data_IF_394778240530
#
_entry.id   IF_394778240530
#
_cell.length_a   1.000
_cell.length_b   1.000
_cell.length_c   1.000
_cell.angle_alpha   90.00
_cell.angle_beta   90.00
_cell.angle_gamma   90.00
#
_symmetry.space_group_name_H-M   'P 1'
#
loop_
_entity.id
_entity.type
_entity.pdbx_description
1 polymer ?
#
# COMPACT_ATOMS: atom_id res chain seq x y z
N UNK A 1 13.41 -2.00 49.62
CA UNK A 1 11.87 -1.70 50.45
C UNK A 1 11.64 -3.53 49.90
N UNK A 2 11.17 -4.18 51.25
CA UNK A 2 11.03 -5.52 51.39
C UNK A 2 9.10 -5.67 50.75
N UNK A 3 8.78 -5.96 49.81
CA UNK A 3 7.28 -5.83 49.85
C UNK A 3 6.81 -6.93 50.47
N UNK A 4 6.26 -6.72 52.01
CA UNK A 4 5.07 -7.17 52.91
C UNK A 4 4.42 -8.33 51.80
N UNK A 5 4.71 -9.91 52.28
CA UNK A 5 3.56 -10.67 51.65
C UNK A 5 2.55 -10.53 52.18
N UNK A 6 1.54 -10.03 51.57
CA UNK A 6 -0.25 -9.95 51.77
C UNK A 6 -0.70 -11.33 52.07
N UNK A 7 -0.89 -11.89 53.17
CA UNK A 7 -1.37 -13.08 53.59
C UNK A 7 -2.60 -13.73 52.74
N UNK A 8 -3.20 -12.88 51.80
CA UNK A 8 -4.14 -13.33 50.80
C UNK A 8 -4.50 -14.32 50.00
N UNK A 9 -3.23 -14.64 49.37
CA UNK A 9 -3.03 -15.71 48.43
C UNK A 9 -3.06 -17.05 48.77
N UNK A 10 -3.77 -17.42 49.47
CA UNK A 10 -3.79 -19.25 50.36
C UNK A 10 -4.77 -20.08 49.99
N UNK A 11 -5.52 -19.55 49.06
CA UNK A 11 -7.14 -20.33 48.74
C UNK A 11 -7.00 -20.42 47.07
N UNK A 12 -6.28 -20.37 46.42
CA UNK A 12 -6.39 -20.89 45.04
C UNK A 12 -5.58 -21.77 44.62
N UNK A 13 -5.85 -23.25 44.29
CA UNK A 13 -5.11 -24.23 43.13
C UNK A 13 -3.84 -23.55 42.62
N UNK A 14 -2.90 -24.52 42.84
CA UNK A 14 -1.11 -24.21 42.16
C UNK A 14 -1.19 -23.38 41.56
N UNK A 15 -1.79 -24.57 39.94
CA UNK A 15 -2.28 -24.63 38.79
C UNK A 15 -2.64 -23.22 37.99
N UNK A 16 -3.74 -22.28 39.09
CA UNK A 16 -4.08 -21.03 38.60
C UNK A 16 -3.03 -20.00 39.05
N UNK A 17 -2.32 -20.23 40.32
CA UNK A 17 -1.13 -19.33 40.51
C UNK A 17 -0.07 -18.89 39.18
N UNK A 18 -0.26 -20.40 38.15
CA UNK A 18 0.67 -20.27 37.32
C UNK A 18 0.41 -19.78 36.10
N UNK A 19 -0.84 -19.98 35.82
CA UNK A 19 -1.13 -19.48 34.37
C UNK A 19 -2.14 -18.05 33.92
N UNK A 20 -2.28 -17.50 35.47
CA UNK A 20 -3.16 -16.17 35.66
C UNK A 20 -1.82 -15.00 35.88
N UNK A 21 -1.84 -13.98 35.13
CA UNK A 21 -1.04 -12.92 35.40
C UNK A 21 -1.38 -12.34 36.99
N UNK A 22 -0.39 -11.89 37.79
CA UNK A 22 -0.57 -11.42 38.83
C UNK A 22 -2.03 -10.26 39.23
N UNK A 23 -1.79 -9.32 38.07
CA UNK A 23 -3.00 -8.52 38.73
C UNK A 23 -4.24 -9.00 38.84
N UNK A 24 -4.42 -10.30 37.64
CA UNK A 24 -6.06 -10.60 38.24
C UNK A 24 -5.93 -11.50 39.37
N UNK A 25 -4.93 -11.85 39.81
CA UNK A 25 -5.20 -12.81 41.28
C UNK A 25 -5.99 -12.54 41.70
N UNK A 26 -6.18 -11.18 42.38
CA UNK A 26 -6.39 -10.44 43.80
C UNK A 26 -8.38 -10.96 42.92
N UNK A 27 -8.64 -10.65 41.81
CA UNK A 27 -9.91 -10.73 41.86
C UNK A 27 -10.41 -12.20 41.64
N UNK A 28 -9.67 -13.03 40.99
CA UNK A 28 -10.19 -14.66 41.40
C UNK A 28 -10.04 -14.98 42.22
N UNK A 29 -9.47 -14.40 43.56
CA UNK A 29 -9.05 -14.97 44.58
C UNK A 29 -10.88 -14.82 45.67
N UNK A 30 -11.01 -13.14 44.85
CA UNK A 30 -12.33 -13.13 45.28
C UNK A 30 -13.55 -14.13 44.96
N UNK A 31 -13.48 -14.12 43.68
CA UNK A 31 -14.44 -15.11 43.40
C UNK A 31 -14.59 -16.41 44.03
N UNK A 32 -13.29 -17.14 44.17
CA UNK A 32 -13.11 -18.27 44.58
C UNK A 32 -13.90 -18.39 46.04
N UNK A 33 -13.48 -17.05 46.42
CA UNK A 33 -14.00 -17.27 48.13
C UNK A 33 -15.40 -16.87 48.18
N UNK A 34 -16.26 -16.20 47.14
CA UNK A 34 -17.41 -15.72 47.26
C UNK A 34 -18.14 -17.16 46.38
N UNK A 35 -17.61 -18.17 45.85
CA UNK A 35 -18.37 -19.31 45.84
C UNK A 35 -18.53 -20.30 46.67
N UNK A 36 -16.85 -20.01 47.93
CA UNK A 36 -16.77 -21.37 49.01
C UNK A 36 -17.81 -21.04 49.72
N UNK A 37 -17.65 -19.35 49.82
CA UNK A 37 -19.42 -18.76 50.76
C UNK A 37 -20.75 -19.36 50.83
N UNK A 38 -20.96 -19.69 49.80
CA UNK A 38 -21.92 -20.25 48.68
C UNK A 38 -22.66 -21.68 49.21
N UNK A 39 -21.38 -22.16 50.00
CA UNK A 39 -21.86 -23.89 49.75
C UNK A 39 -20.98 -24.48 48.94
N UNK A 40 -20.52 -24.39 47.77
CA UNK A 40 -20.19 -25.43 46.87
C UNK A 40 -19.24 -25.98 47.25
N UNK A 41 -19.07 -26.65 47.03
CA UNK A 41 -18.12 -28.27 47.22
C UNK A 41 -16.55 -27.49 46.55
N UNK A 42 -15.32 -28.01 47.09
CA UNK A 42 -13.51 -27.69 46.08
C UNK A 42 -14.13 -27.87 44.90
N UNK A 43 -14.71 -28.92 44.50
CA UNK A 43 -14.44 -29.32 43.11
C UNK A 43 -15.59 -28.38 41.93
N UNK A 44 -16.45 -28.55 42.70
CA UNK A 44 -17.64 -27.63 41.91
C UNK A 44 -16.91 -26.37 41.84
N UNK A 45 -16.66 -25.59 43.22
CA UNK A 45 -15.61 -24.07 42.87
C UNK A 45 -14.83 -24.53 41.53
N UNK A 46 -13.32 -25.04 41.64
CA UNK A 46 -12.47 -24.67 40.28
C UNK A 46 -13.53 -25.61 38.68
N UNK A 47 -14.40 -26.19 38.91
CA UNK A 47 -15.34 -26.08 37.41
C UNK A 47 -15.81 -24.92 37.29
N UNK A 48 -16.45 -24.45 38.18
CA UNK A 48 -16.59 -22.85 37.81
C UNK A 48 -15.99 -21.69 37.60
N UNK A 49 -14.49 -21.65 38.37
CA UNK A 49 -13.67 -20.81 38.02
C UNK A 49 -13.00 -21.15 36.64
N UNK A 50 -12.99 -22.73 36.25
CA UNK A 50 -12.38 -22.80 34.55
C UNK A 50 -13.67 -22.46 33.65
N UNK A 51 -14.83 -22.87 33.92
CA UNK A 51 -15.95 -22.50 32.93
C UNK A 51 -16.04 -20.93 32.70
N UNK A 52 -15.62 -19.71 33.84
CA UNK A 52 -15.41 -18.24 33.85
C UNK A 52 -13.98 -18.11 33.33
N UNK A 53 -12.94 -18.57 33.65
CA UNK A 53 -11.92 -18.44 32.36
C UNK A 53 -12.08 -19.06 31.25
N UNK A 54 -12.40 -19.89 30.89
CA UNK A 54 -13.15 -20.01 29.54
C UNK A 54 -13.73 -19.26 28.88
N UNK A 55 -14.98 -18.99 29.80
CA UNK A 55 -15.94 -18.04 28.69
C UNK A 55 -15.10 -16.74 28.24
N UNK A 56 -14.19 -16.29 29.34
CA UNK A 56 -13.63 -15.11 29.04
C UNK A 56 -12.43 -15.37 27.81
N UNK A 57 -11.94 -16.23 27.82
CA UNK A 57 -11.10 -16.68 26.66
C UNK A 57 -11.58 -16.62 25.31
N UNK A 58 -12.60 -17.48 25.32
CA UNK A 58 -13.76 -17.58 24.01
C UNK A 58 -14.29 -16.07 24.02
N UNK A 59 -14.71 -15.20 24.88
CA UNK A 59 -15.10 -13.67 24.64
C UNK A 59 -13.73 -12.89 24.05
N UNK A 60 -12.55 -13.01 24.47
CA UNK A 60 -11.18 -12.22 23.90
C UNK A 60 -11.23 -12.95 22.39
N UNK A 61 -11.15 -14.01 22.43
CA UNK A 61 -10.70 -14.78 21.05
C UNK A 61 -11.72 -14.11 20.12
N UNK A 62 -12.72 -14.48 20.40
CA UNK A 62 -13.99 -13.67 19.82
C UNK A 62 -13.82 -12.37 19.35
N UNK A 63 -13.62 -11.28 20.55
CA UNK A 63 -13.08 -9.85 19.62
C UNK A 63 -11.68 -9.55 18.89
N UNK A 64 -10.99 -9.99 19.34
CA UNK A 64 -9.77 -10.56 18.34
C UNK A 64 -10.36 -10.81 17.20
N UNK A 65 -10.89 -11.70 16.74
CA UNK A 65 -11.49 -12.42 15.62
C UNK A 65 -12.33 -11.06 14.51
N UNK A 66 -13.18 -10.89 15.49
CA UNK A 66 -13.68 -9.68 14.80
C UNK A 66 -13.02 -8.72 14.45
N UNK A 67 -12.51 -7.98 15.59
CA UNK A 67 -11.78 -6.96 14.89
C UNK A 67 -10.49 -7.16 13.70
N UNK A 68 -9.75 -8.52 13.89
CA UNK A 68 -9.18 -8.25 12.43
C UNK A 68 -10.32 -9.18 11.59
N UNK A 69 -11.50 -9.45 11.54
CA UNK A 69 -11.84 -9.60 10.35
C UNK A 69 -13.04 -7.97 9.61
N UNK A 70 -12.79 -7.20 10.36
CA UNK A 70 -13.38 -6.28 10.28
C UNK A 70 -12.33 -5.23 9.48
N UNK A 71 -10.90 -5.55 10.13
CA UNK A 71 -9.48 -5.04 9.42
C UNK A 71 -9.61 -5.34 8.42
N UNK A 72 -9.44 -6.98 8.18
CA UNK A 72 -9.20 -7.44 6.45
C UNK A 72 -10.23 -6.82 5.80
N UNK A 73 -11.86 -6.60 6.17
CA UNK A 73 -13.10 -5.92 5.70
C UNK A 73 -12.64 -4.39 4.94
N UNK A 74 -11.86 -4.04 6.04
CA UNK A 74 -11.46 -2.14 5.67
C UNK A 74 -10.32 -2.53 5.12
N UNK A 75 -9.05 -3.39 5.09
CA UNK A 75 -8.10 -3.65 3.64
C UNK A 75 -8.55 -3.88 2.32
N UNK A 76 -9.29 -4.99 2.49
CA UNK A 76 -10.28 -5.54 1.12
C UNK A 76 -11.04 -4.32 0.56
N UNK A 77 -11.71 -3.50 1.24
CA UNK A 77 -12.57 -2.40 1.01
C UNK A 77 -11.50 -1.30 0.37
N UNK A 78 -10.29 -0.95 0.86
CA UNK A 78 -9.06 -0.33 1.03
C UNK A 78 -8.32 -0.41 -0.94
N UNK A 79 -8.36 -1.95 -0.69
CA UNK A 79 -7.75 -2.77 -2.01
C UNK A 79 -8.90 -2.40 -3.34
N UNK A 80 -9.85 -2.45 -3.25
CA UNK A 80 -10.88 -2.37 -3.68
C UNK A 80 -11.68 -0.71 -4.16
N UNK A 81 -11.09 0.03 -4.82
CA UNK A 81 -11.59 0.69 -4.88
C UNK A 81 -12.97 1.24 -5.52
N UNK A 82 -13.72 0.86 -5.14
CA UNK A 82 -15.33 0.86 -6.19
C UNK A 82 -16.46 1.49 -5.20
N UNK A 83 -17.64 2.26 -5.68
CA UNK A 83 -18.77 2.26 -5.26
C UNK A 83 -19.47 1.14 -4.22
N UNK A 84 -19.85 1.77 -2.99
CA UNK A 84 -20.72 0.41 -2.06
C UNK A 84 -21.90 -0.14 -3.20
N UNK A 85 -22.09 -1.17 -3.37
CA UNK A 85 -22.99 -2.09 -3.72
C UNK A 85 -24.30 -1.27 -3.88
N UNK A 86 -25.15 -0.51 -3.09
CA UNK A 86 -25.83 0.57 -3.53
C UNK A 86 -25.75 1.48 -4.15
N UNK A 87 -24.74 1.74 -4.61
CA UNK A 87 -24.22 2.85 -5.53
C UNK A 87 -23.71 2.29 -6.82
N UNK A 88 -23.54 1.23 -7.27
CA UNK A 88 -22.86 0.68 -8.32
C UNK A 88 -23.18 1.05 -9.65
N UNK A 89 -24.32 1.50 -9.88
CA UNK A 89 -24.63 1.79 -11.03
C UNK A 89 -24.16 2.95 -11.51
N UNK A 90 -23.63 4.01 -10.05
CA UNK A 90 -22.52 4.96 -10.77
C UNK A 90 -21.72 4.84 -11.19
N UNK A 91 -21.27 3.59 -11.48
CA UNK A 91 -19.61 3.68 -11.18
C UNK A 91 -19.13 3.33 -13.37
N UNK A 92 -20.30 3.19 -13.92
CA UNK A 92 -19.85 3.65 -15.38
C UNK A 92 -19.99 4.84 -15.68
N UNK A 93 -20.67 6.04 -14.76
CA UNK A 93 -20.87 7.35 -15.68
C UNK A 93 -19.63 7.82 -14.83
N UNK A 94 -19.27 7.81 -13.27
CA UNK A 94 -18.08 8.30 -12.74
C UNK A 94 -16.55 7.94 -13.75
N UNK A 95 -16.55 6.80 -14.50
CA UNK A 95 -15.37 6.06 -15.26
C UNK A 95 -15.37 7.07 -16.30
N UNK A 96 -16.71 7.18 -16.87
CA UNK A 96 -16.73 8.36 -18.28
C UNK A 96 -16.37 10.03 -18.01
N UNK A 97 -17.15 10.23 -16.54
CA UNK A 97 -16.21 11.41 -16.08
C UNK A 97 -15.12 11.72 -15.77
N UNK A 98 -14.60 10.85 -15.04
CA UNK A 98 -13.47 10.60 -14.50
C UNK A 98 -11.94 10.54 -16.01
N UNK A 99 -12.89 9.93 -16.94
CA UNK A 99 -12.02 9.68 -18.18
C UNK A 99 -11.65 11.31 -18.74
N UNK A 100 -12.76 11.90 -18.67
CA UNK A 100 -13.20 13.26 -19.55
C UNK A 100 -12.15 14.28 -18.87
N UNK A 101 -12.42 14.59 -17.63
CA UNK A 101 -12.10 15.33 -16.49
C UNK A 101 -10.42 15.22 -16.51
N UNK A 102 -9.35 14.11 -16.88
CA UNK A 102 -8.39 13.84 -16.21
C UNK A 102 -7.50 13.93 -17.38
N UNK A 103 -7.95 14.28 -18.59
CA UNK A 103 -7.14 14.92 -20.05
C UNK A 103 -6.41 15.49 -19.80
N UNK A 104 -6.52 16.89 -19.58
CA UNK A 104 -6.19 18.18 -19.12
C UNK A 104 -4.59 17.95 -18.26
N UNK A 105 -4.98 16.74 -17.08
CA UNK A 105 -4.22 16.28 -15.61
C UNK A 105 -3.02 15.82 -16.54
N UNK A 106 -3.50 14.75 -17.16
CA UNK A 106 -2.55 13.29 -18.34
C UNK A 106 -1.51 13.68 -19.21
N UNK A 107 -2.13 15.73 -19.69
CA UNK A 107 -1.17 16.16 -20.57
C UNK A 107 -0.18 16.92 -19.55
N UNK A 108 -0.91 17.45 -18.51
CA UNK A 108 0.21 18.36 -17.74
C UNK A 108 1.32 17.21 -16.98
N UNK A 109 0.94 15.77 -16.87
CA UNK A 109 2.13 14.53 -15.87
C UNK A 109 2.63 14.33 -17.47
N UNK A 110 2.29 13.91 -18.50
CA UNK A 110 3.42 13.46 -19.50
C UNK A 110 4.46 14.86 -19.92
N UNK A 111 3.91 16.27 -20.28
CA UNK A 111 4.92 17.16 -19.95
C UNK A 111 5.64 16.98 -18.54
N UNK A 112 5.35 16.87 -18.12
CA UNK A 112 6.14 17.06 -16.66
C UNK A 112 7.21 15.70 -16.64
N UNK A 113 6.43 14.37 -16.67
CA UNK A 113 7.27 13.23 -17.09
C UNK A 113 8.38 13.23 -17.85
N UNK A 114 7.99 13.87 -19.10
CA UNK A 114 9.21 14.16 -20.19
C UNK A 114 10.44 15.06 -19.79
N UNK A 115 9.89 16.01 -18.99
CA UNK A 115 11.16 17.43 -18.90
C UNK A 115 11.83 16.67 -17.39
N UNK A 116 10.94 16.06 -16.51
CA UNK A 116 12.22 15.28 -15.05
C UNK A 116 12.76 14.04 -16.16
N UNK A 117 12.36 13.10 -17.39
CA UNK A 117 13.11 12.36 -16.93
C UNK A 117 14.29 12.44 -18.17
N UNK A 118 14.08 13.49 -19.02
CA UNK A 118 15.34 14.24 -19.95
C UNK A 118 16.31 14.83 -19.18
N UNK A 119 16.02 15.41 -17.99
CA UNK A 119 16.76 16.04 -17.35
C UNK A 119 17.82 15.42 -16.58
N UNK A 120 17.34 14.35 -15.81
CA UNK A 120 18.26 13.23 -15.50
C UNK A 120 19.22 12.51 -16.47
N UNK A 121 18.33 13.07 -18.11
CA UNK A 121 19.68 12.86 -18.40
C UNK A 121 21.03 13.34 -18.36
N UNK A 122 21.75 14.44 -18.28
CA UNK A 122 22.52 15.36 -17.53
C UNK A 122 23.23 14.44 -16.31
N UNK A 123 22.81 13.89 -15.47
CA UNK A 123 23.22 13.02 -14.07
C UNK A 123 24.06 11.41 -15.17
N UNK A 124 23.59 11.06 -16.51
CA UNK A 124 24.67 10.16 -17.10
C UNK A 124 25.75 10.51 -17.23
N UNK A 125 26.28 11.75 -17.70
CA UNK A 125 27.67 11.67 -17.75
C UNK A 125 28.43 11.80 -16.89
N UNK A 126 28.25 12.16 -15.17
CA UNK A 126 28.73 11.70 -13.87
C UNK A 126 28.58 10.24 -13.38
N UNK A 127 27.65 9.49 -13.50
CA UNK A 127 26.88 8.24 -12.53
C UNK A 127 27.16 7.28 -13.87
N UNK A 128 27.51 7.28 -14.82
CA UNK A 128 27.31 6.20 -16.14
C UNK A 128 28.25 6.28 -17.27
N UNK A 129 29.87 6.84 -17.24
CA UNK A 129 30.04 7.75 -18.09
C UNK A 129 30.65 6.83 -19.02
N UNK A 130 30.69 5.31 -18.93
CA UNK A 130 31.15 3.87 -20.02
C UNK A 130 29.86 4.14 -20.63
N UNK A 131 28.89 3.39 -19.86
CA UNK A 131 27.29 3.82 -21.00
C UNK A 131 26.62 4.82 -21.45
N UNK A 132 27.04 5.88 -20.99
CA UNK A 132 26.36 7.05 -21.35
C UNK A 132 25.69 7.45 -22.37
N UNK A 133 26.26 6.75 -23.63
CA UNK A 133 25.97 6.54 -25.14
C UNK A 133 24.49 5.77 -25.29
N UNK A 134 24.90 4.92 -24.68
CA UNK A 134 23.69 3.88 -24.42
C UNK A 134 22.35 4.32 -23.67
N UNK A 135 22.41 5.24 -22.39
CA UNK A 135 21.65 5.41 -21.97
C UNK A 135 21.07 6.73 -22.34
N UNK A 136 21.71 7.64 -23.13
CA UNK A 136 20.94 8.40 -24.21
C UNK A 136 19.99 8.13 -25.13
N UNK A 137 20.88 7.00 -25.98
CA UNK A 137 19.98 6.48 -26.68
C UNK A 137 18.47 5.68 -26.02
N UNK A 138 18.63 4.84 -24.71
CA UNK A 138 17.53 4.26 -23.83
C UNK A 138 16.32 6.08 -23.94
N UNK A 139 17.11 7.15 -22.91
CA UNK A 139 16.46 8.47 -22.93
C UNK A 139 16.37 9.29 -24.47
N UNK A 140 17.01 9.19 -25.12
CA UNK A 140 16.91 10.34 -25.87
C UNK A 140 16.24 10.00 -27.32
N UNK A 141 16.75 8.83 -27.82
CA UNK A 141 15.99 7.49 -28.64
C UNK A 141 15.14 7.24 -28.41
N UNK A 142 14.62 6.49 -27.70
CA UNK A 142 13.09 5.43 -27.14
C UNK A 142 12.56 6.10 -26.33
N UNK A 143 12.52 6.52 -25.44
CA UNK A 143 11.63 6.94 -24.15
C UNK A 143 11.38 8.39 -24.15
N UNK A 144 11.84 9.28 -24.10
CA UNK A 144 12.03 10.70 -24.68
C UNK A 144 10.41 11.29 -25.90
N UNK A 145 11.38 10.06 -27.07
CA UNK A 145 10.08 10.69 -28.26
C UNK A 145 9.17 9.29 -27.97
N UNK A 146 8.29 8.81 -27.33
CA UNK A 146 7.65 7.65 -26.94
C UNK A 146 6.58 8.57 -26.19
N UNK A 147 7.84 9.51 -25.13
CA UNK A 147 6.26 10.94 -24.11
C UNK A 147 6.07 11.76 -25.15
N UNK A 148 6.46 11.91 -26.44
CA UNK A 148 5.90 13.27 -27.19
C UNK A 148 5.06 12.82 -27.86
N UNK A 149 5.53 11.75 -28.66
CA UNK A 149 4.01 11.37 -29.75
C UNK A 149 3.19 10.57 -28.72
N UNK A 150 3.21 10.21 -27.16
CA UNK A 150 2.05 9.92 -26.21
C UNK A 150 0.97 11.42 -26.34
N UNK A 151 1.88 12.51 -25.61
CA UNK A 151 1.37 13.80 -25.54
C UNK A 151 0.83 14.36 -26.82
N UNK A 152 1.46 14.32 -28.25
CA UNK A 152 0.62 14.56 -29.33
C UNK A 152 -0.40 13.79 -29.99
N UNK A 153 -0.55 12.23 -29.88
CA UNK A 153 -1.88 11.49 -29.91
C UNK A 153 -3.06 11.87 -28.64
N UNK A 154 -2.65 12.80 -27.53
CA UNK A 154 -3.67 13.16 -26.63
C UNK A 154 -4.40 13.95 -26.86
N UNK A 155 -4.12 14.86 -27.95
CA UNK A 155 -4.92 15.82 -28.54
C UNK A 155 -6.40 15.32 -29.77
N UNK A 156 -5.94 13.99 -30.33
CA UNK A 156 -6.40 13.63 -30.88
C UNK A 156 -8.05 12.89 -30.46
N UNK A 157 -9.33 12.72 -30.98
CA UNK A 157 -10.52 12.27 -30.62
C UNK A 157 -10.32 10.73 -30.16
N UNK A 158 -9.92 10.64 -31.23
CA UNK A 158 -9.60 8.49 -30.82
C UNK A 158 -9.13 7.95 -30.04
N UNK A 159 -7.25 9.17 -29.92
CA UNK A 159 -6.67 8.37 -28.97
C UNK A 159 -7.25 8.48 -27.12
N UNK A 160 -8.48 9.40 -26.89
CA UNK A 160 -8.95 9.53 -25.53
C UNK A 160 -9.47 8.32 -24.88
N UNK A 161 -9.95 7.54 -26.13
CA UNK A 161 -9.94 5.63 -25.59
C UNK A 161 -8.83 5.43 -25.09
N UNK A 162 -7.58 5.60 -25.46
CA UNK A 162 -6.71 4.87 -25.11
C UNK A 162 -5.71 5.64 -24.07
N UNK A 163 -5.82 6.58 -23.27
CA UNK A 163 -5.23 7.62 -22.89
C UNK A 163 -4.33 7.39 -21.21
N UNK A 164 -5.72 6.27 -20.32
CA UNK A 164 -4.76 5.08 -19.41
C UNK A 164 -4.24 4.37 -19.75
N UNK A 165 -4.36 3.44 -20.93
CA UNK A 165 -3.39 2.30 -21.41
C UNK A 165 -1.94 2.62 -21.67
N UNK A 166 -1.95 4.22 -22.53
CA UNK A 166 -1.12 5.07 -22.65
C UNK A 166 -0.27 5.28 -21.46
N UNK A 167 -1.00 5.79 -20.16
CA UNK A 167 -0.41 6.57 -19.28
C UNK A 167 0.04 5.31 -18.83
N UNK A 168 -0.46 4.08 -18.64
CA UNK A 168 0.47 3.23 -18.05
C UNK A 168 1.04 2.44 -18.69
N UNK A 169 1.45 2.57 -19.94
CA UNK A 169 2.53 2.17 -20.71
C UNK A 169 3.59 3.44 -20.66
N UNK A 170 3.68 4.54 -20.64
CA UNK A 170 4.49 5.80 -19.96
C UNK A 170 5.17 5.27 -19.14
N UNK A 171 4.56 5.03 -17.86
CA UNK A 171 4.87 4.40 -16.49
C UNK A 171 5.95 3.08 -16.54
N UNK A 172 5.25 2.37 -16.99
CA UNK A 172 6.21 1.08 -17.49
C UNK A 172 7.47 1.13 -18.15
N UNK A 173 7.53 1.71 -19.22
CA UNK A 173 8.51 1.91 -20.24
C UNK A 173 9.61 2.72 -19.68
N UNK A 174 9.17 4.00 -18.98
CA UNK A 174 10.01 4.86 -18.07
C UNK A 174 11.07 4.32 -16.96
N UNK A 175 10.00 3.07 -15.90
CA UNK A 175 11.08 2.68 -15.26
C UNK A 175 11.45 1.52 -15.71
N UNK A 176 11.27 0.42 -16.56
CA UNK A 176 11.94 -0.57 -17.59
C UNK A 176 13.44 -0.10 -17.94
N UNK A 177 12.89 1.53 -18.62
CA UNK A 177 13.84 1.80 -19.38
C UNK A 177 15.29 2.46 -18.44
N UNK A 178 14.95 2.59 -16.78
CA UNK A 178 15.89 3.09 -15.90
C UNK A 178 16.54 1.35 -15.49
N UNK A 179 16.00 0.23 -15.37
CA UNK A 179 16.66 -1.13 -15.47
C UNK A 179 17.01 -1.25 -16.54
N UNK A 180 17.20 -0.65 -17.42
CA UNK A 180 18.11 -0.87 -18.19
C UNK A 180 19.58 -0.61 -18.39
N UNK A 181 19.24 0.94 -17.91
CA UNK A 181 20.40 1.63 -17.84
C UNK A 181 20.96 0.82 -16.63
N UNK A 182 20.36 0.87 -15.39
CA UNK A 182 21.29 0.21 -14.34
C UNK A 182 22.06 -1.49 -14.78
N UNK A 183 21.36 -2.22 -16.06
CA UNK A 183 22.01 -3.25 -15.77
C UNK A 183 22.80 -2.85 -17.29
N UNK A 184 23.17 -1.51 -18.04
CA UNK A 184 24.39 -1.18 -18.57
C UNK A 184 25.13 -0.48 -17.90
N UNK A 185 25.35 0.03 -16.56
CA UNK A 185 26.30 0.53 -15.87
C UNK A 185 27.23 -0.28 -15.54
N UNK A 186 28.61 -0.02 -15.53
CA UNK A 186 30.15 -0.80 -14.88
C UNK A 186 29.72 -1.12 -13.30
N UNK A 187 30.31 -2.20 -12.36
CA UNK A 187 29.89 -2.17 -11.19
C UNK A 187 31.52 -1.10 -10.74
N UNK A 188 32.07 -0.56 -11.07
CA UNK A 188 32.83 0.67 -10.52
C UNK A 188 32.12 1.86 -10.60
N UNK A 189 31.12 2.20 -11.55
CA UNK A 189 30.35 3.12 -11.41
C UNK A 189 29.14 3.75 -10.64
N UNK A 190 29.23 4.62 -10.26
CA UNK A 190 27.70 5.55 -9.20
C UNK A 190 26.50 4.83 -8.96
N UNK A 191 26.56 4.76 -10.91
CA UNK A 191 24.98 4.47 -11.26
C UNK A 191 24.79 3.24 -10.93
N UNK A 192 25.75 1.90 -10.73
CA UNK A 192 25.21 0.72 -10.80
C UNK A 192 24.69 0.61 -9.40
N UNK A 193 24.68 1.48 -8.17
CA UNK A 193 24.10 1.38 -6.66
C UNK A 193 22.93 2.46 -6.37
N UNK A 194 23.15 3.13 -7.42
CA UNK A 194 22.34 4.55 -7.18
C UNK A 194 20.93 5.14 -8.14
N UNK A 195 21.16 4.31 -9.22
CA UNK A 195 19.81 4.71 -10.05
C UNK A 195 18.47 4.00 -9.89
N UNK A 196 18.70 3.31 -8.58
CA UNK A 196 17.04 2.22 -7.82
C UNK A 196 16.24 3.95 -7.90
N UNK A 197 17.34 4.75 -6.88
CA UNK A 197 16.44 5.91 -6.38
C UNK A 197 16.04 6.85 -7.95
N UNK A 198 16.15 6.82 -8.63
CA UNK A 198 15.21 7.29 -10.32
C UNK A 198 14.00 6.57 -10.75
N UNK A 199 14.17 4.91 -9.68
CA UNK A 199 13.22 4.24 -9.65
C UNK A 199 11.84 4.38 -9.00
N UNK A 200 12.59 4.98 -7.75
CA UNK A 200 11.85 5.15 -6.52
C UNK A 200 11.06 6.65 -7.17
N UNK A 201 11.83 7.53 -7.76
CA UNK A 201 10.98 8.64 -8.15
C UNK A 201 10.12 8.59 -9.39
N UNK A 202 10.59 7.71 -10.11
CA UNK A 202 9.34 6.93 -11.02
C UNK A 202 8.15 6.11 -10.81
N UNK A 203 8.20 5.46 -9.46
CA UNK A 203 6.97 5.22 -8.93
C UNK A 203 6.54 6.07 -8.18
N UNK A 204 6.80 7.60 -7.74
CA UNK A 204 6.14 8.33 -6.75
C UNK A 204 5.41 9.00 -8.39
N UNK A 205 5.92 9.66 -9.10
CA UNK A 205 5.41 10.11 -10.57
C UNK A 205 4.22 9.51 -10.95
N UNK A 206 4.36 7.87 -10.91
CA UNK A 206 3.64 6.88 -11.34
C UNK A 206 1.89 6.91 -10.26
N UNK A 207 2.19 6.99 -9.28
CA UNK A 207 1.35 6.62 -8.16
C UNK A 207 0.68 7.82 -8.29
N UNK A 208 0.99 9.24 -8.21
CA UNK A 208 0.66 10.50 -7.93
C UNK A 208 0.06 11.59 -9.32
N UNK A 209 0.84 11.56 -9.96
CA UNK A 209 1.02 12.25 -11.09
C UNK A 209 0.14 11.98 -12.51
N UNK A 210 0.38 10.58 -12.90
CA UNK A 210 -0.12 10.11 -14.22
C UNK A 210 -1.78 9.78 -14.08
N UNK A 211 -2.33 10.27 -13.00
CA UNK A 211 -3.55 9.91 -12.73
C UNK A 211 -3.98 8.47 -13.04
N UNK A 212 -3.47 7.40 -13.07
CA UNK A 212 -4.03 6.29 -13.01
C UNK A 212 -4.60 5.62 -11.88
N UNK A 213 -5.90 4.69 -12.10
CA UNK A 213 -6.20 4.01 -11.29
C UNK A 213 -5.28 3.11 -10.27
N UNK A 214 -6.07 3.06 -9.23
CA UNK A 214 -5.15 2.06 -8.05
C UNK A 214 -4.63 0.83 -8.36
N UNK A 215 -5.30 -0.10 -9.51
CA UNK A 215 -4.76 -1.46 -9.68
C UNK A 215 -4.16 -0.97 -11.51
N UNK A 216 -4.28 -0.82 -12.00
CA UNK A 216 -3.27 -0.07 -12.89
C UNK A 216 -1.86 0.36 -12.59
N UNK A 217 -2.20 1.46 -11.82
CA UNK A 217 -0.65 1.79 -10.95
C UNK A 217 0.25 0.75 -10.37
N UNK A 218 -0.50 0.19 -9.88
CA UNK A 218 -0.09 -1.60 -8.42
C UNK A 218 0.53 -2.03 -9.47
N UNK A 219 -0.05 -2.24 -10.45
CA UNK A 219 0.21 -3.41 -11.76
C UNK A 219 1.65 -3.03 -12.31
N UNK A 220 1.78 -1.46 -12.57
CA UNK A 220 2.69 -1.08 -13.60
C UNK A 220 3.92 -1.23 -12.50
N UNK A 221 3.32 -0.13 -11.47
CA UNK A 221 4.79 -0.34 -10.50
C UNK A 221 5.69 -1.54 -9.91
N UNK A 222 4.57 -2.64 -10.12
CA UNK A 222 5.27 -4.05 -9.99
C UNK A 222 5.90 -4.60 -11.07
N UNK A 223 5.08 -4.25 -11.98
CA UNK A 223 6.36 -4.35 -13.20
C UNK A 223 7.55 -3.95 -13.06
N UNK A 224 7.95 -2.84 -13.07
CA UNK A 224 8.77 -1.61 -12.82
C UNK A 224 9.70 -2.64 -11.60
N UNK A 225 9.12 -2.87 -10.41
CA UNK A 225 10.29 -3.47 -9.33
C UNK A 225 10.24 -4.65 -10.57
N UNK A 226 9.75 -5.55 -10.66
CA UNK A 226 10.05 -6.97 -11.00
C UNK A 226 11.43 -6.79 -11.98
N UNK A 227 11.15 -5.64 -13.13
CA UNK A 227 12.20 -5.43 -14.00
C UNK A 227 13.48 -5.10 -13.38
N UNK A 228 13.60 -3.96 -12.29
CA UNK A 228 14.46 -3.88 -11.46
C UNK A 228 15.39 -5.20 -10.60
N UNK A 229 14.25 -6.14 -9.98
CA UNK A 229 15.13 -7.11 -9.07
C UNK A 229 15.57 -8.58 -10.25
N UNK A 230 14.91 -8.42 -11.47
CA UNK A 230 15.44 -9.25 -12.63
C UNK A 230 17.43 -8.82 -12.76
N UNK A 231 17.08 -7.11 -12.99
CA UNK A 231 18.28 -7.30 -13.34
C UNK A 231 19.50 -7.05 -12.07
N UNK A 232 19.26 -6.74 -10.78
CA UNK A 232 20.07 -6.76 -9.70
C UNK A 232 20.34 -8.68 -9.62
N UNK A 233 19.39 -9.47 -9.66
CA UNK A 233 19.63 -10.68 -9.34
C UNK A 233 20.05 -11.53 -10.64
N UNK A 234 20.19 -11.37 -11.98
CA UNK A 234 20.45 -12.17 -13.20
C UNK A 234 21.33 -11.26 -13.88
N UNK A 235 21.65 -10.06 -13.91
CA UNK A 235 22.91 -9.31 -14.21
C UNK A 235 23.64 -8.71 -13.63
N UNK A 236 23.37 -8.23 -12.44
CA UNK A 236 24.23 -7.79 -11.60
C UNK A 236 25.23 -8.59 -10.85
N UNK A 237 24.32 -9.76 -10.62
CA UNK A 237 24.64 -10.99 -9.52
C UNK A 237 25.44 -10.33 -8.31
N UNK A 238 23.98 -9.71 -7.29
CA UNK A 238 24.40 -9.06 -6.04
C UNK A 238 24.79 -10.02 -5.16
N UNK A 239 24.34 -11.16 -5.29
CA UNK A 239 23.92 -12.44 -3.98
C UNK A 239 25.36 -12.95 -4.30
N UNK A 240 26.94 -12.64 -5.46
CA UNK A 240 27.39 -13.35 -5.47
C UNK A 240 29.04 -12.99 -4.12
N UNK A 241 28.23 -11.49 -3.68
CA UNK A 241 29.25 -10.83 -2.28
C UNK A 241 28.62 -10.74 -1.70
N UNK A 242 29.07 -10.55 0.23
CA UNK A 242 28.13 -9.91 0.97
C UNK A 242 27.98 -8.29 1.19
N UNK A 243 28.77 -7.83 0.53
CA UNK A 243 28.80 -6.46 0.35
C UNK A 243 27.90 -5.63 -0.83
N UNK A 244 27.42 -6.64 -2.16
CA UNK A 244 26.30 -6.29 -3.18
C UNK A 244 25.52 -6.61 -2.48
N UNK A 245 25.00 -7.80 -1.39
CA UNK A 245 24.13 -8.59 -0.64
C UNK A 245 23.12 -7.43 -0.16
N UNK A 246 24.35 -6.41 0.68
CA UNK A 246 23.86 -5.30 1.76
C UNK A 246 23.34 -4.65 0.99
N UNK A 247 24.14 -4.31 -0.03
CA UNK A 247 23.77 -2.87 -0.90
C UNK A 247 22.34 -2.88 -1.31
N UNK A 248 21.71 -4.33 -1.96
CA UNK A 248 20.85 -4.55 -2.29
C UNK A 248 19.86 -5.06 -1.48
N UNK A 249 19.61 -5.32 -0.37
CA UNK A 249 18.84 -5.22 0.62
C UNK A 249 18.11 -4.00 0.65
N UNK A 250 19.21 -2.72 1.42
CA UNK A 250 19.04 -1.67 1.66
C UNK A 250 18.34 -0.64 0.39
N UNK A 251 18.44 -0.82 -0.50
CA UNK A 251 17.56 -0.88 -1.96
C UNK A 251 16.31 -1.26 -1.85
N UNK A 252 16.10 -2.28 -1.98
CA UNK A 252 15.10 -2.97 -1.78
C UNK A 252 13.86 -2.55 -0.38
N UNK A 253 14.66 -2.06 0.56
CA UNK A 253 13.76 -1.71 1.67
C UNK A 253 13.24 -0.36 1.16
N UNK A 254 13.98 0.38 0.63
CA UNK A 254 13.36 1.79 0.46
C UNK A 254 12.44 1.56 -0.65
N UNK A 255 12.72 1.09 -1.51
CA UNK A 255 12.23 0.63 -2.86
C UNK A 255 10.40 0.21 -2.62
N UNK A 256 10.57 -0.96 -2.18
CA UNK A 256 8.85 -1.65 -1.48
C UNK A 256 8.47 -0.71 -0.68
N UNK A 257 9.49 0.18 -0.07
CA UNK A 257 8.53 1.35 0.81
C UNK A 257 7.75 2.29 0.47
N UNK A 258 8.42 2.96 -1.06
CA UNK A 258 8.33 3.63 -1.74
C UNK A 258 7.06 2.97 -2.58
N UNK A 259 7.16 1.66 -2.84
CA UNK A 259 5.73 1.41 -3.54
C UNK A 259 4.63 0.80 -3.01
N UNK A 260 5.09 0.68 -1.66
CA UNK A 260 3.51 0.50 -1.04
C UNK A 260 2.98 2.05 -0.38
N UNK A 261 4.16 3.19 0.23
CA UNK A 261 3.70 4.10 0.16
C UNK A 261 3.18 5.40 -1.20
N UNK A 262 3.42 4.88 -2.57
CA UNK A 262 2.84 5.22 -3.65
C UNK A 262 1.43 4.60 -3.69
N UNK A 263 1.52 3.39 -3.54
CA UNK A 263 0.32 2.25 -3.74
C UNK A 263 -1.04 3.15 -2.89
N UNK A 264 -0.62 3.65 -1.85
CA UNK A 264 -1.81 4.15 -0.78
C UNK A 264 -1.94 5.89 -1.14
N UNK A 265 -0.82 6.46 -1.71
CA UNK A 265 -1.18 7.75 -2.46
C UNK A 265 -2.15 7.46 -3.36
N UNK A 266 -2.26 6.72 -4.73
CA UNK A 266 -2.92 6.53 -5.40
C UNK A 266 -4.40 6.10 -5.35
N UNK A 267 -4.42 5.22 -3.87
CA UNK A 267 -5.52 4.52 -3.60
C UNK A 267 -6.59 6.50 -3.11
N UNK A 268 -5.76 7.07 -2.22
CA UNK A 268 -6.01 8.18 -1.56
C UNK A 268 -6.81 8.75 -2.44
N UNK A 269 -6.25 9.25 -3.42
CA UNK A 269 -6.71 9.44 -5.09
C UNK A 269 -7.72 9.41 -5.61
N UNK A 270 -8.00 8.34 -6.12
CA UNK A 270 -9.42 7.42 -6.82
C UNK A 270 -10.07 7.36 -5.46
N UNK A 271 -9.91 7.54 -4.15
CA UNK A 271 -11.64 7.54 -3.17
C UNK A 271 -11.73 9.13 -3.26
N UNK A 272 -11.00 9.65 -3.72
CA UNK A 272 -11.16 11.57 -3.37
C UNK A 272 -11.99 11.66 -4.49
N UNK A 273 -11.13 11.16 -6.18
CA UNK A 273 -12.16 11.58 -6.66
C UNK A 273 -13.50 10.57 -6.97
N UNK A 274 -14.10 9.54 -6.54
CA UNK A 274 -14.89 8.89 -5.95
C UNK A 274 -16.05 10.14 -5.65
N UNK A 275 -15.10 10.40 -4.55
CA UNK A 275 -15.83 11.17 -3.53
C UNK A 275 -16.33 12.50 -4.13
N UNK A 276 -15.63 13.22 -4.53
CA UNK A 276 -16.03 14.36 -5.56
C UNK A 276 -16.97 14.10 -6.63
N UNK A 277 -16.96 12.99 -7.30
CA UNK A 277 -17.77 12.80 -8.31
C UNK A 277 -19.72 12.67 -7.58
N UNK A 278 -19.26 11.93 -6.38
CA UNK A 278 -20.60 11.59 -5.26
C UNK A 278 -20.87 12.65 -5.21
N UNK A 279 -20.39 13.94 -4.86
CA UNK A 279 -21.44 14.90 -4.25
C UNK A 279 -21.46 15.92 -5.09
N UNK A 280 -20.76 15.91 -6.45
CA UNK A 280 -21.23 16.44 -7.86
C UNK A 280 -22.89 15.85 -8.02
N UNK A 281 -22.55 14.83 -8.13
CA UNK A 281 -23.98 13.88 -8.44
C UNK A 281 -25.23 14.17 -7.69
N UNK A 282 -25.10 14.49 -6.13
CA UNK A 282 -26.09 14.41 -5.05
C UNK A 282 -26.09 16.10 -5.42
N UNK A 283 -25.55 16.61 -5.45
CA UNK A 283 -25.99 18.56 -5.80
C UNK A 283 -26.73 18.39 -7.02
N UNK A 284 -26.59 17.76 -8.27
CA UNK A 284 -27.65 17.91 -8.93
C UNK A 284 -28.65 17.23 -9.01
N UNK A 285 -28.87 16.12 -8.44
CA UNK A 285 -30.14 15.54 -8.02
C UNK A 285 -30.38 15.71 -6.05
N UNK A 286 -30.77 16.53 -5.78
CA UNK A 286 -31.61 17.22 -4.71
C UNK A 286 -32.09 16.32 -4.27
N UNK A 287 -33.48 15.34 -4.59
CA UNK A 287 -33.73 14.63 -4.11
C UNK A 287 -33.10 13.34 -3.76
N UNK A 288 -32.13 12.62 -3.91
CA UNK A 288 -31.54 11.95 -4.00
C UNK A 288 -30.73 12.16 -2.47
N UNK A 289 -30.15 13.65 -2.52
CA UNK A 289 -29.62 14.24 -1.32
C UNK A 289 -29.72 14.08 -0.07
N UNK A 290 -31.43 14.19 -0.06
CA UNK A 290 -32.20 14.10 1.18
C UNK A 290 -32.37 12.81 1.14
N UNK A 291 -32.53 11.67 0.68
CA UNK A 291 -32.73 10.06 0.97
C UNK A 291 -31.36 9.79 1.56
N UNK A 292 -30.35 9.98 1.13
CA UNK A 292 -28.69 9.63 0.97
C UNK A 292 -28.03 10.05 3.02
N UNK A 293 -28.75 11.36 3.25
CA UNK A 293 -28.33 12.00 4.06
C UNK A 293 -29.35 11.55 5.39
N UNK A 294 -30.31 11.48 5.18
CA UNK A 294 -31.39 10.67 6.16
C UNK A 294 -30.94 9.06 6.58
N UNK A 295 -30.54 8.46 5.63
CA UNK A 295 -29.96 7.01 5.70
C UNK A 295 -28.59 6.77 6.63
N UNK A 296 -28.30 7.65 6.56
CA UNK A 296 -26.60 7.78 7.67
C UNK A 296 -26.63 8.12 9.17
N UNK A 297 -28.28 8.40 9.53
CA UNK A 297 -28.71 8.64 10.83
C UNK A 297 -29.21 6.86 11.26
N UNK A 298 -29.43 6.28 10.73
CA UNK A 298 -30.14 4.82 11.08
C UNK A 298 -28.91 3.92 11.05
#
# INVERSE_FOLDING_TARGET
MTFKRSNRDKNLPIWVNTIVPYEYKADLNELYNRWRHKGFSESETIFKVIQALLSLLFATVRMIVCDLSDFISRICFFLSPRFPKNLEFLEKSFLYDYHARSIKYVRISQVAGFLAYALFGILDIWCIPSAREQAWIIRYGLVCPIFLLAFVLSFFKFAKRWLHFTSCFLFVIAGVGISVMIALSAPEEIGYTTYYTGLILTEIFGFTLFRLRFIEASIAGFLIFLSYEIVALFVQEVLSSYESTIIFVNNNFFFVTAFIAGMIACNHLEHYARRDYLFRYLAENRNLKEFYLLGKHY
#
